data_IF_643903255732
#
_entry.id   IF_643903255732
#
_cell.length_a   1.000
_cell.length_b   1.000
_cell.length_c   1.000
_cell.angle_alpha   90.00
_cell.angle_beta   90.00
_cell.angle_gamma   90.00
#
_symmetry.space_group_name_H-M   'P 1'
#
loop_
_entity.id
_entity.type
_entity.pdbx_description
1 polymer ?
#
# COMPACT_ATOMS: atom_id res chain seq x y z
N UNK A 1 10.72 -2.61 15.63
CA UNK A 1 9.76 -3.45 14.18
C UNK A 1 9.23 -2.52 13.56
N UNK A 2 9.13 -2.73 12.48
CA UNK A 2 8.57 -1.99 11.23
C UNK A 2 6.72 -2.51 10.73
N UNK A 3 6.93 -3.91 11.04
CA UNK A 3 5.68 -4.84 10.57
C UNK A 3 4.89 -5.05 12.23
N UNK A 4 3.74 -5.03 12.51
CA UNK A 4 2.92 -5.75 13.68
C UNK A 4 1.92 -6.37 12.83
N UNK A 5 2.50 -7.76 13.37
CA UNK A 5 1.68 -8.52 12.90
C UNK A 5 0.60 -9.06 13.75
N UNK A 6 -0.61 -8.87 13.64
CA UNK A 6 -1.34 -8.99 14.69
C UNK A 6 -2.70 -9.77 13.57
N UNK A 7 -2.51 -10.35 12.58
CA UNK A 7 -3.78 -10.98 11.93
C UNK A 7 -4.38 -9.39 11.09
N UNK A 8 -5.21 -10.09 10.08
CA UNK A 8 -5.85 -9.22 9.31
C UNK A 8 -7.24 -9.97 8.45
N UNK A 9 -8.81 -9.27 9.26
CA UNK A 9 -9.64 -9.71 8.94
C UNK A 9 -10.42 -8.87 7.70
N UNK A 10 -10.69 -9.76 6.52
CA UNK A 10 -11.76 -8.95 5.94
C UNK A 10 -13.07 -10.00 5.92
N UNK A 11 -13.98 -9.38 6.39
CA UNK A 11 -15.66 -9.83 5.87
C UNK A 11 -16.62 -9.09 5.19
N UNK A 12 -17.54 -9.89 5.04
CA UNK A 12 -18.72 -9.30 3.82
C UNK A 12 -19.90 -10.37 3.82
N UNK A 13 -21.05 -9.97 3.54
CA UNK A 13 -22.30 -10.74 3.39
C UNK A 13 -21.41 -11.37 1.88
N UNK A 14 -22.15 -12.69 1.71
CA UNK A 14 -21.96 -13.46 0.58
C UNK A 14 -22.90 -13.24 -0.54
N UNK A 15 -23.64 -11.92 -0.51
CA UNK A 15 -24.93 -11.68 -1.43
C UNK A 15 -24.47 -10.22 -1.68
N UNK A 16 -23.31 -9.53 -0.97
CA UNK A 16 -23.67 -8.43 -1.37
C UNK A 16 -22.13 -8.28 -2.40
N UNK A 17 -23.45 -7.44 -3.48
CA UNK A 17 -22.39 -6.96 -4.97
C UNK A 17 -21.86 -5.20 -4.69
N UNK A 18 -22.05 -5.04 -3.21
CA UNK A 18 -21.56 -3.53 -3.07
C UNK A 18 -20.02 -3.58 -3.17
N UNK A 19 -19.26 -2.85 -4.01
CA UNK A 19 -18.22 -2.46 -4.81
C UNK A 19 -17.14 -2.04 -3.60
N UNK A 20 -16.31 -2.63 -2.91
CA UNK A 20 -15.53 -2.21 -1.98
C UNK A 20 -14.53 -1.57 -3.23
N UNK A 21 -13.63 -0.40 -2.90
CA UNK A 21 -12.96 0.60 -4.18
C UNK A 21 -13.29 -0.06 -5.31
N UNK A 22 -14.17 -0.03 -5.39
CA UNK A 22 -14.65 -0.32 -7.30
C UNK A 22 -14.12 -1.77 -7.74
N UNK A 23 -14.18 -2.52 -6.80
CA UNK A 23 -13.76 -4.19 -7.15
C UNK A 23 -15.11 -4.57 -6.85
N UNK A 24 -15.94 -5.09 -7.62
CA UNK A 24 -16.87 -6.27 -7.17
C UNK A 24 -16.12 -7.47 -6.51
N UNK A 25 -17.41 -7.88 -5.54
CA UNK A 25 -16.88 -9.36 -4.70
C UNK A 25 -15.13 -9.21 -4.62
N UNK A 26 -15.15 -8.37 -3.75
CA UNK A 26 -13.60 -8.18 -3.18
C UNK A 26 -13.08 -9.30 -2.22
N UNK A 27 -14.09 -9.46 -1.57
CA UNK A 27 -14.28 -10.86 -0.57
C UNK A 27 -13.52 -12.28 -1.66
N UNK A 28 -14.43 -12.34 -2.25
CA UNK A 28 -14.18 -13.86 -3.00
C UNK A 28 -13.10 -13.54 -3.82
N UNK A 29 -12.88 -12.52 -4.68
CA UNK A 29 -11.13 -12.02 -5.27
C UNK A 29 -10.25 -12.09 -4.52
N UNK A 30 -9.95 -11.90 -3.12
CA UNK A 30 -9.21 -11.74 -2.21
C UNK A 30 -9.05 -13.13 -2.03
N UNK A 31 -9.99 -14.38 -1.59
CA UNK A 31 -9.86 -15.70 -1.06
C UNK A 31 -9.34 -16.57 -2.58
N UNK A 32 -9.81 -16.11 -3.47
CA UNK A 32 -9.63 -16.66 -5.16
C UNK A 32 -7.54 -16.40 -5.32
N UNK A 33 -7.32 -15.06 -4.64
CA UNK A 33 -5.84 -14.63 -5.06
C UNK A 33 -5.31 -15.53 -4.16
N UNK A 34 -5.61 -15.21 -2.69
CA UNK A 34 -4.88 -16.21 -1.34
C UNK A 34 -4.68 -17.37 -1.85
N UNK A 35 -5.77 -18.47 -2.72
CA UNK A 35 -5.68 -19.59 -2.79
C UNK A 35 -4.45 -20.09 -4.12
N UNK A 36 -4.57 -18.97 -5.58
CA UNK A 36 -3.53 -19.12 -6.07
C UNK A 36 -2.03 -18.93 -5.89
N UNK A 37 -2.21 -18.17 -4.88
CA UNK A 37 -0.64 -17.69 -4.27
C UNK A 37 -0.22 -18.64 -2.83
N UNK A 38 -0.94 -19.59 -2.49
CA UNK A 38 -0.62 -20.29 -1.25
C UNK A 38 -0.49 -19.46 0.14
N UNK A 39 -1.18 -18.42 -0.21
CA UNK A 39 -1.10 -17.83 0.92
C UNK A 39 -1.96 -18.49 2.37
N UNK A 40 -1.55 -18.12 3.70
CA UNK A 40 -1.68 -19.03 4.53
C UNK A 40 -2.98 -18.70 5.30
N UNK A 41 -4.34 -18.97 4.74
CA UNK A 41 -5.30 -17.97 5.59
C UNK A 41 -6.66 -19.02 5.98
N UNK A 42 -7.78 -18.55 6.79
CA UNK A 42 -9.21 -19.34 7.00
C UNK A 42 -9.91 -18.66 6.37
N UNK A 43 -10.78 -19.54 6.71
CA UNK A 43 -12.47 -18.95 6.02
C UNK A 43 -13.15 -19.37 7.39
N UNK A 44 -13.70 -18.34 7.68
CA UNK A 44 -14.80 -18.40 8.64
C UNK A 44 -16.10 -17.88 8.73
N UNK A 45 -16.76 -18.99 8.90
CA UNK A 45 -18.17 -18.32 8.98
C UNK A 45 -18.82 -17.83 10.12
N UNK A 46 -20.50 -17.43 9.74
CA UNK A 46 -20.48 -16.15 10.80
C UNK A 46 -20.59 -16.62 12.28
N UNK A 47 -20.86 -18.09 12.78
CA UNK A 47 -20.24 -18.44 14.23
C UNK A 47 -18.86 -18.35 14.55
N UNK A 48 -18.21 -18.74 13.56
CA UNK A 48 -16.67 -18.72 13.80
C UNK A 48 -16.19 -16.90 14.04
N UNK A 49 -17.28 -16.34 13.41
CA UNK A 49 -16.22 -14.77 13.20
C UNK A 49 -17.02 -14.64 14.38
N UNK A 50 -18.02 -14.37 15.37
CA UNK A 50 -18.78 -14.28 16.06
C UNK A 50 -18.00 -14.35 17.17
N UNK A 51 -17.68 -15.63 17.27
CA UNK A 51 -16.94 -16.51 18.99
C UNK A 51 -14.90 -15.66 18.91
N UNK A 52 -14.87 -15.67 17.41
CA UNK A 52 -13.32 -15.10 17.41
C UNK A 52 -13.25 -13.58 17.60
N UNK A 53 -14.06 -12.79 16.98
CA UNK A 53 -14.11 -11.66 16.76
C UNK A 53 -15.35 -10.67 17.34
N UNK A 54 -15.41 -10.98 18.64
CA UNK A 54 -17.06 -10.48 19.10
C UNK A 54 -17.31 -9.26 19.15
N UNK A 55 -15.91 -8.11 19.25
CA UNK A 55 -16.18 -6.84 19.23
C UNK A 55 -16.59 -6.14 17.69
N UNK A 56 -17.38 -7.28 16.87
CA UNK A 56 -17.84 -6.79 15.74
C UNK A 56 -19.51 -7.46 15.80
N UNK A 57 -20.46 -6.97 14.81
CA UNK A 57 -21.53 -7.70 14.71
C UNK A 57 -21.68 -8.08 13.31
N UNK A 58 -22.14 -9.23 13.24
CA UNK A 58 -21.95 -9.95 11.78
C UNK A 58 -23.46 -10.47 11.26
N UNK A 59 -23.89 -10.46 10.32
CA UNK A 59 -24.72 -11.00 9.99
C UNK A 59 -24.65 -12.60 9.41
N UNK A 60 -26.06 -13.46 9.35
CA UNK A 60 -26.18 -14.76 9.34
C UNK A 60 -25.16 -15.00 7.91
N UNK A 61 -25.22 -14.48 7.16
CA UNK A 61 -24.29 -15.11 5.78
C UNK A 61 -23.53 -14.01 5.64
N UNK A 62 -22.95 -13.31 6.75
CA UNK A 62 -21.38 -12.99 6.48
C UNK A 62 -20.08 -14.45 6.71
N UNK A 63 -19.46 -13.95 5.61
CA UNK A 63 -18.21 -14.67 5.38
C UNK A 63 -16.90 -13.85 5.79
N UNK A 64 -16.17 -14.99 6.39
CA UNK A 64 -14.65 -13.84 6.86
C UNK A 64 -13.59 -14.81 6.40
N UNK A 65 -12.30 -13.97 5.73
CA UNK A 65 -11.07 -14.21 5.04
C UNK A 65 -9.93 -14.07 6.32
N UNK A 66 -9.35 -14.55 7.31
CA UNK A 66 -8.65 -14.51 8.15
C UNK A 66 -7.19 -14.72 7.72
N UNK A 67 -6.23 -13.79 7.42
CA UNK A 67 -4.59 -13.63 7.58
C UNK A 67 -3.79 -13.86 8.42
N UNK A 68 -3.86 -15.21 9.46
CA UNK A 68 -3.01 -14.55 10.77
C UNK A 68 -1.34 -14.05 10.46
N UNK A 69 -0.83 -13.94 9.45
CA UNK A 69 0.60 -13.22 9.30
C UNK A 69 0.54 -11.94 9.07
N UNK A 70 -0.75 -11.69 8.56
CA UNK A 70 -0.96 -10.04 7.94
C UNK A 70 -0.89 -8.80 9.44
N UNK A 71 -1.50 -7.77 9.01
CA UNK A 71 -1.12 -6.95 10.34
C UNK A 71 -0.76 -5.61 9.11
N UNK A 72 -0.41 -4.57 9.94
CA UNK A 72 0.29 -3.00 9.73
C UNK A 72 1.43 -3.01 9.40
N UNK A 73 1.49 -1.65 8.84
CA UNK A 73 3.43 -1.05 9.11
C UNK A 73 3.28 0.11 9.32
N UNK A 74 4.31 0.47 9.88
CA UNK A 74 4.77 2.11 10.29
C UNK A 74 5.01 2.51 9.55
N UNK A 75 4.61 3.53 8.53
CA UNK A 75 5.04 3.85 7.27
C UNK A 75 6.13 4.98 7.10
N UNK A 76 5.97 5.91 8.26
CA UNK A 76 6.86 6.45 8.88
C UNK A 76 8.09 6.41 9.26
N UNK A 77 7.91 4.97 9.76
CA UNK A 77 9.48 3.70 10.48
C UNK A 77 9.95 3.44 9.02
N UNK A 78 8.91 2.96 7.99
CA UNK A 78 9.60 2.48 6.93
C UNK A 78 10.35 3.50 5.92
N UNK A 79 9.87 4.69 5.64
CA UNK A 79 10.51 5.78 4.96
C UNK A 79 11.55 6.52 5.63
N UNK A 80 11.55 6.64 6.85
CA UNK A 80 12.97 6.64 7.10
C UNK A 80 13.77 5.61 7.49
N UNK A 81 13.75 4.54 8.10
CA UNK A 81 14.72 3.11 7.00
C UNK A 81 15.78 3.51 5.76
N UNK A 82 14.24 3.51 5.02
CA UNK A 82 15.12 3.60 3.39
C UNK A 82 15.59 4.47 3.03
N UNK A 83 15.22 6.00 3.65
CA UNK A 83 15.63 7.01 3.57
C UNK A 83 17.75 7.21 4.03
N UNK A 84 17.11 7.01 5.50
CA UNK A 84 18.70 6.82 5.92
C UNK A 84 19.47 5.80 5.27
N UNK A 85 19.09 4.55 4.74
CA UNK A 85 19.98 3.55 3.88
C UNK A 85 20.64 3.96 2.92
N UNK A 86 19.26 4.82 2.02
CA UNK A 86 20.14 5.32 0.88
C UNK A 86 20.83 6.03 1.06
N UNK A 87 21.01 7.14 1.96
CA UNK A 87 22.02 8.16 2.53
C UNK A 87 23.42 7.53 3.17
N UNK A 88 23.09 6.12 3.81
CA UNK A 88 24.25 5.85 3.69
C UNK A 88 25.39 5.23 3.06
N UNK A 89 24.17 4.60 1.74
CA UNK A 89 25.25 4.27 0.18
C UNK A 89 25.43 5.54 -0.60
N UNK A 90 25.32 6.78 0.08
CA UNK A 90 25.72 7.72 -0.91
C UNK A 90 24.59 8.67 -1.68
N UNK A 91 22.95 8.19 -1.37
CA UNK A 91 22.07 9.32 -2.22
C UNK A 91 22.40 10.47 -1.05
N UNK A 92 22.21 11.46 -2.40
CA UNK A 92 21.49 13.28 -1.37
C UNK A 92 20.38 12.99 -1.64
N UNK A 93 19.57 13.68 -0.01
CA UNK A 93 18.26 13.62 -0.38
C UNK A 93 18.07 15.17 0.19
N UNK A 94 17.15 16.35 -0.64
CA UNK A 94 17.33 17.39 -0.74
C UNK A 94 15.25 17.75 -0.64
N UNK A 95 15.28 17.70 0.68
CA UNK A 95 13.60 18.18 1.58
C UNK A 95 13.21 19.63 1.57
N UNK A 96 12.85 20.14 0.92
CA UNK A 96 11.95 21.41 0.97
C UNK A 96 12.38 22.12 -0.12
N UNK A 97 12.06 21.54 -0.99
CA UNK A 97 12.97 21.69 -2.28
C UNK A 97 11.77 21.38 -4.16
N UNK A 98 11.09 21.64 -4.14
CA UNK A 98 9.61 21.49 -4.97
C UNK A 98 10.54 21.73 -6.31
N UNK A 99 10.35 20.49 -7.38
CA UNK A 99 10.75 20.62 -8.54
C UNK A 99 9.16 21.17 -9.41
N UNK A 100 9.62 22.20 -10.37
CA UNK A 100 8.60 23.26 -10.79
C UNK A 100 8.11 23.01 -12.31
N UNK A 101 8.97 22.10 -13.12
CA UNK A 101 9.00 22.00 -14.33
C UNK A 101 10.41 20.98 -14.72
N UNK A 102 10.38 20.66 -15.62
CA UNK A 102 11.55 19.17 -16.01
C UNK A 102 11.65 19.37 -17.91
N UNK A 103 12.81 19.52 -18.29
CA UNK A 103 12.89 19.74 -20.09
C UNK A 103 14.22 18.00 -20.28
N UNK A 104 13.91 17.69 -21.08
CA UNK A 104 14.87 17.02 -21.95
C UNK A 104 15.62 17.44 -22.95
N UNK A 105 17.32 17.37 -22.51
CA UNK A 105 17.91 17.97 -23.57
C UNK A 105 19.17 17.29 -23.82
N UNK A 106 19.80 16.89 -25.10
CA UNK A 106 21.26 16.00 -25.52
C UNK A 106 21.41 15.21 -24.76
N UNK A 107 20.30 14.16 -24.43
CA UNK A 107 20.47 12.79 -23.31
C UNK A 107 20.45 12.84 -22.08
N UNK A 108 20.33 14.22 -21.42
CA UNK A 108 19.99 14.44 -19.84
C UNK A 108 19.13 14.90 -19.43
N UNK A 109 18.61 15.16 -18.61
CA UNK A 109 16.88 15.90 -17.73
C UNK A 109 17.08 16.84 -17.08
N UNK A 110 17.19 18.03 -17.62
CA UNK A 110 17.11 19.17 -16.58
C UNK A 110 16.32 19.38 -15.50
N UNK A 111 16.21 20.03 -14.28
CA UNK A 111 14.80 19.65 -13.06
C UNK A 111 15.05 21.01 -13.16
N UNK A 112 13.97 22.08 -13.21
CA UNK A 112 13.78 23.33 -12.33
C UNK A 112 13.37 23.08 -11.00
N UNK A 113 13.56 23.79 -9.87
CA UNK A 113 13.14 23.81 -8.39
C UNK A 113 12.95 24.91 -7.80
N UNK A 114 12.81 25.10 -6.33
CA UNK A 114 12.82 26.06 -5.79
C UNK A 114 14.56 26.67 -5.59
N UNK A 115 15.54 25.74 -5.14
CA UNK A 115 16.38 26.10 -4.56
C UNK A 115 17.77 25.71 -5.66
N UNK A 116 17.54 25.94 -6.91
CA UNK A 116 18.13 25.96 -8.34
C UNK A 116 18.16 24.32 -9.04
N UNK A 117 18.79 24.57 -9.97
CA UNK A 117 18.18 23.94 -11.09
C UNK A 117 19.21 22.37 -10.87
N UNK A 118 18.95 20.91 -11.22
CA UNK A 118 19.33 20.04 -11.24
C UNK A 118 19.81 19.38 -12.90
N UNK A 119 20.56 18.72 -13.23
CA UNK A 119 20.68 17.99 -14.28
C UNK A 119 20.97 16.42 -13.99
N UNK A 120 20.46 15.34 -14.55
CA UNK A 120 20.44 14.22 -14.61
C UNK A 120 20.69 13.29 -15.91
N UNK A 121 21.07 12.15 -16.29
CA UNK A 121 20.74 10.94 -17.15
C UNK A 121 19.33 10.64 -17.14
N UNK A 122 18.98 10.33 -15.92
CA UNK A 122 17.64 9.63 -15.99
C UNK A 122 17.01 10.35 -14.55
N UNK A 123 15.54 10.62 -14.88
CA UNK A 123 14.76 10.96 -13.56
C UNK A 123 13.89 9.84 -13.57
N UNK A 124 13.27 9.44 -12.33
CA UNK A 124 12.32 8.94 -11.75
C UNK A 124 11.16 9.64 -11.18
N UNK A 125 9.68 10.11 -11.88
CA UNK A 125 8.88 10.21 -11.37
C UNK A 125 8.11 9.62 -9.99
N UNK A 126 8.14 9.87 -8.63
CA UNK A 126 7.46 9.15 -7.62
C UNK A 126 7.20 10.37 -7.17
N UNK A 127 6.03 11.30 -7.37
CA UNK A 127 5.11 12.21 -6.66
C UNK A 127 4.42 12.19 -6.78
N UNK A 128 3.81 10.94 -6.59
CA UNK A 128 1.89 10.85 -5.97
C UNK A 128 0.78 10.92 -7.08
N UNK A 129 0.46 11.74 -5.94
CA UNK A 129 -1.12 12.98 -6.91
C UNK A 129 -0.62 13.74 -7.59
N UNK A 130 0.43 14.37 -7.15
CA UNK A 130 1.02 15.78 -7.89
C UNK A 130 1.79 14.75 -9.36
N UNK A 131 1.82 14.07 -9.60
CA UNK A 131 2.34 13.82 -10.89
C UNK A 131 2.02 14.24 -12.16
N UNK A 132 0.51 14.63 -11.97
CA UNK A 132 -0.01 15.50 -12.90
C UNK A 132 0.36 16.78 -13.53
N UNK A 133 0.62 17.64 -12.08
CA UNK A 133 1.19 18.80 -12.33
C UNK A 133 2.53 19.21 -13.14
N UNK A 134 3.57 17.96 -12.60
CA UNK A 134 4.72 17.57 -13.30
C UNK A 134 5.03 17.50 -14.88
#
# INVERSE_FOLDING_TARGET
NLLFQCGGLIFGSTRSTNAAHGIEDFLQSTIDVARTYAVGHEILDAEELGRRFPQFKFDTDDLGYYEPEAGFLKPEGCLRAQLSEAQRMGATISTGNRVKAWHQHSGMVRLETDRGDYEAKQVLFAAGPWVSEL
#
